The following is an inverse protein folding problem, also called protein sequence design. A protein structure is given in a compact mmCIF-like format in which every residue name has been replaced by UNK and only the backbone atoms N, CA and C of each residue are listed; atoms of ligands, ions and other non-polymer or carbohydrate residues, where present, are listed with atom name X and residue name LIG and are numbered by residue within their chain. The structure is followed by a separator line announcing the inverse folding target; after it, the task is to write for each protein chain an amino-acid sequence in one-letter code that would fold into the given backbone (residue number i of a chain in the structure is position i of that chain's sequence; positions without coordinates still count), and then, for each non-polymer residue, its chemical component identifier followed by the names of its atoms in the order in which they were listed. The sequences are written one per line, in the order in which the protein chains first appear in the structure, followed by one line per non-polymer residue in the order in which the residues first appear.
data_IF_200652293006
#
_entry.id   IF_200652293006
#
_cell.length_a   1.000
_cell.length_b   1.000
_cell.length_c   1.000
_cell.angle_alpha   90.00
_cell.angle_beta   90.00
_cell.angle_gamma   90.00
#
_symmetry.space_group_name_H-M   'P 1'
#
loop_
_entity.id
_entity.type
_entity.pdbx_description
1 polymer ?
#
# COMPACT_ATOMS: atom_id res chain seq x y z
N UNK A 1 5.52 -2.40 -4.89
CA UNK A 1 5.20 -3.71 -5.67
C UNK A 1 4.65 -4.90 -5.54
N UNK A 2 3.99 -5.12 -6.38
CA UNK A 2 3.18 -6.35 -6.53
C UNK A 2 3.80 -7.68 -5.18
N UNK A 3 4.81 -8.13 -5.68
CA UNK A 3 5.29 -9.57 -5.26
C UNK A 3 5.19 -9.03 -3.46
N UNK A 4 5.54 -7.90 -3.12
CA UNK A 4 5.47 -7.44 -1.47
C UNK A 4 3.82 -8.07 -0.81
N UNK A 5 3.20 -7.52 -2.18
CA UNK A 5 1.47 -7.68 -1.33
C UNK A 5 0.95 -8.69 -2.11
N UNK A 6 1.37 -9.87 -2.42
CA UNK A 6 1.41 -11.40 -3.23
C UNK A 6 2.23 -12.22 -2.10
N UNK A 7 3.20 -12.28 -1.32
CA UNK A 7 3.84 -12.67 -0.83
C UNK A 7 2.86 -13.93 0.49
N UNK A 8 3.22 -14.37 1.11
CA UNK A 8 2.89 -15.29 2.24
C UNK A 8 2.32 -14.77 3.43
N UNK A 9 3.19 -13.07 3.66
CA UNK A 9 2.76 -12.80 4.80
C UNK A 9 2.14 -11.22 4.55
N UNK A 10 1.82 -11.15 3.19
CA UNK A 10 0.83 -10.14 2.80
C UNK A 10 -0.65 -10.35 2.62
N UNK A 11 -1.53 -9.32 3.35
CA UNK A 11 -2.84 -9.65 2.95
C UNK A 11 -3.35 -8.35 2.29
N UNK A 12 -4.41 -8.89 1.23
CA UNK A 12 -4.59 -7.82 0.19
C UNK A 12 -6.44 -7.95 0.02
N UNK A 13 -7.29 -6.93 0.30
CA UNK A 13 -8.39 -7.09 0.59
C UNK A 13 -9.24 -7.77 -0.14
N UNK A 14 -10.88 -8.66 0.45
CA UNK A 14 -11.65 -9.85 -0.48
C UNK A 14 -12.05 -9.09 -1.22
N UNK A 15 -12.42 -10.16 -2.79
CA UNK A 15 -13.03 -9.78 -3.90
C UNK A 15 -14.06 -9.17 -3.19
N UNK A 16 -14.79 -7.82 -3.99
CA UNK A 16 -14.04 -7.50 -5.50
C UNK A 16 -13.02 -6.71 -5.26
N UNK A 17 -12.34 -6.36 -3.88
CA UNK A 17 -11.00 -5.50 -3.66
C UNK A 17 -11.60 -3.91 -3.63
N UNK A 18 -10.42 -3.32 -4.44
CA UNK A 18 -9.99 -2.10 -4.75
C UNK A 18 -9.93 -1.76 -6.01
N UNK A 19 -10.42 -1.08 -6.57
CA UNK A 19 -9.98 -0.24 -8.13
C UNK A 19 -8.62 0.52 -8.28
N UNK A 20 -8.03 0.60 -9.68
CA UNK A 20 -6.77 1.52 -9.79
C UNK A 20 -7.60 2.76 -9.07
N UNK A 21 -6.63 3.65 -8.58
CA UNK A 21 -6.53 5.27 -8.45
C UNK A 21 -7.04 5.12 -6.72
N UNK A 22 -7.72 4.05 -6.39
CA UNK A 22 -8.32 4.10 -4.98
C UNK A 22 -7.20 4.59 -3.45
N UNK A 23 -7.25 5.62 -2.56
CA UNK A 23 -6.09 5.87 -1.82
C UNK A 23 -6.36 4.67 -0.61
N UNK A 24 -5.39 4.30 -0.19
CA UNK A 24 -5.32 2.81 0.33
C UNK A 24 -4.11 3.07 1.46
N UNK A 25 -4.14 2.31 2.83
CA UNK A 25 -3.44 2.61 4.03
C UNK A 25 -2.63 1.93 3.93
N UNK A 26 -1.08 1.58 3.57
CA UNK A 26 -0.40 0.28 3.76
C UNK A 26 0.19 0.53 5.74
N UNK A 27 -0.26 -1.10 6.00
CA UNK A 27 -0.09 -1.49 7.16
C UNK A 27 1.07 -2.90 7.31
N UNK A 28 1.39 -2.94 8.37
CA UNK A 28 2.43 -4.16 8.09
C UNK A 28 1.93 -5.26 9.68
N UNK A 29 2.36 -6.58 9.53
CA UNK A 29 2.05 -7.26 10.04
C UNK A 29 2.77 -7.37 11.34
N UNK A 30 1.83 -7.21 12.56
CA UNK A 30 2.80 -6.72 14.14
C UNK A 30 2.97 -5.47 14.04
N UNK A 31 2.33 -4.65 13.94
CA UNK A 31 2.02 -3.22 14.07
C UNK A 31 0.73 -2.40 14.06
N UNK A 32 0.15 -1.85 15.47
CA UNK A 32 -1.01 -1.40 15.32
C UNK A 32 -1.35 -0.13 14.45
N UNK A 33 -0.56 0.89 14.38
CA UNK A 33 -0.14 1.98 13.27
C UNK A 33 0.02 1.37 12.15
N UNK A 34 0.04 2.14 10.88
CA UNK A 34 -0.33 2.15 9.76
C UNK A 34 1.45 3.22 9.04
N UNK A 35 1.70 2.49 8.43
CA UNK A 35 3.41 3.33 8.08
C UNK A 35 3.26 3.82 7.10
N UNK A 36 2.34 3.74 5.95
CA UNK A 36 2.36 5.13 4.99
C UNK A 36 0.71 4.96 4.49
N UNK A 37 0.83 5.85 3.13
CA UNK A 37 -0.77 6.43 2.54
C UNK A 37 -0.04 6.10 1.15
N UNK A 38 -0.81 5.44 0.31
CA UNK A 38 -0.50 5.91 -0.98
C UNK A 38 -1.52 5.75 -2.11
N UNK A 39 -1.32 5.32 -3.22
CA UNK A 39 -2.30 5.45 -4.56
C UNK A 39 -2.39 4.22 -5.21
N UNK A 40 -3.24 3.16 -5.36
CA UNK A 40 -3.53 2.24 -5.97
C UNK A 40 -2.93 2.53 -7.81
N UNK A 41 -1.84 1.71 -8.16
CA UNK A 41 -1.47 2.21 -9.98
C UNK A 41 -1.95 0.79 -10.49
N UNK A 42 -2.86 -0.14 -10.27
CA UNK A 42 -3.52 -1.38 -10.81
C UNK A 42 -4.78 -1.53 -9.65
N UNK A 43 -5.89 -1.85 -10.00
CA UNK A 43 -6.77 -2.89 -8.62
C UNK A 43 -5.86 -4.02 -7.93
N UNK A 44 -6.44 -4.45 -7.08
CA UNK A 44 -6.17 -5.48 -6.63
C UNK A 44 -6.17 -6.65 -7.05
N UNK A 45 -6.88 -7.36 -7.39
CA UNK A 45 -7.09 -8.38 -8.39
C UNK A 45 -6.08 -8.42 -9.98
N UNK A 46 -5.85 -7.12 -10.35
CA UNK A 46 -4.62 -6.96 -11.29
C UNK A 46 -3.14 -7.15 -10.15
N UNK A 47 -3.48 -7.20 -8.92
CA UNK A 47 -2.26 -6.80 -8.13
C UNK A 47 -1.74 -8.44 -7.70
N UNK A 48 -2.69 -9.30 -7.69
CA UNK A 48 -3.14 -10.60 -7.14
C UNK A 48 -2.46 -11.47 -8.51
N UNK A 49 -3.10 -11.34 -9.72
CA UNK A 49 -2.85 -12.13 -10.98
C UNK A 49 -1.82 -11.81 -12.00
N UNK A 50 -0.78 -10.58 -11.46
CA UNK A 50 -0.01 -10.08 -12.63
C UNK A 50 1.30 -10.06 -11.70
N UNK A 51 0.89 -10.09 -10.08
CA UNK A 51 2.30 -10.54 -9.47
C UNK A 51 3.68 -9.84 -9.83
N UNK A 52 3.60 -8.59 -10.77
CA UNK A 52 5.05 -7.92 -11.11
C UNK A 52 4.54 -6.64 -11.20
N UNK A 53 5.66 -5.63 -10.49
CA UNK A 53 5.59 -3.93 -11.38
C UNK A 53 5.03 -3.51 -10.42
N UNK A 54 4.85 -2.09 -10.29
CA UNK A 54 4.85 -1.52 -9.37
C UNK A 54 3.12 -1.32 -9.38
N UNK A 55 2.55 -1.89 -7.20
CA UNK A 55 0.91 -2.13 -7.41
C UNK A 55 0.93 -0.48 -6.62
N UNK A 56 1.43 0.42 -5.81
CA UNK A 56 0.82 1.37 -5.51
C UNK A 56 2.15 2.49 -5.14
N UNK A 57 1.54 3.71 -5.78
CA UNK A 57 2.32 4.39 -5.88
C UNK A 57 2.09 5.63 -3.74
N UNK A 58 3.47 5.42 -3.38
CA UNK A 58 3.30 6.48 -1.80
C UNK A 58 3.38 8.09 -2.18
N UNK A 59 2.67 8.19 -1.28
CA UNK A 59 1.82 9.73 -0.73
C UNK A 59 2.73 9.98 0.24
N UNK A 60 2.95 9.10 1.38
CA UNK A 60 3.45 9.65 2.68
C UNK A 60 3.91 8.56 3.23
N UNK A 61 5.01 8.44 4.34
CA UNK A 61 5.54 7.51 5.09
C UNK A 61 6.12 8.36 6.12
N UNK A 62 6.14 7.02 7.10
CA UNK A 62 6.43 7.40 8.95
C UNK A 62 8.25 7.66 8.28
N UNK A 63 8.73 8.70 8.96
CA UNK A 63 9.72 9.23 8.72
C UNK A 63 10.17 10.16 7.67
N UNK A 64 9.43 10.53 6.76
CA UNK A 64 9.44 11.37 5.35
C UNK A 64 9.31 12.58 6.40
N UNK A 65 10.03 13.98 5.22
CA UNK A 65 9.83 15.39 5.49
C UNK A 65 8.63 15.78 5.99
N UNK A 66 7.67 15.34 5.67
CA UNK A 66 6.13 15.71 6.00
C UNK A 66 5.31 15.12 7.70
N UNK A 67 5.92 14.04 7.57
CA UNK A 67 6.28 13.19 9.05
C UNK A 67 7.12 13.93 10.12
N UNK A 68 8.05 14.42 9.78
CA UNK A 68 9.50 15.36 10.50
C UNK A 68 8.89 16.82 10.57
N UNK A 69 7.90 17.14 9.32
CA UNK A 69 7.17 18.45 9.85
C UNK A 69 6.97 18.76 11.38
N UNK A 70 7.23 19.86 12.15
CA UNK A 70 6.46 21.06 12.87
C UNK A 70 6.93 22.28 12.61
N UNK A 71 5.34 22.53 12.98
CA UNK A 71 5.02 24.13 13.34
C UNK A 71 5.82 25.03 14.11
N UNK A 72 6.73 24.71 14.89
CA UNK A 72 7.25 25.26 16.06
C UNK A 72 8.33 26.28 15.17
#
# INVERSE_FOLDING_TARGET
MCPGLTSAGADLPPAPGYEKGTIVVINAENKENALAIGELMMSTEEIKSINKGHSIELIHHLGDPLWNFSIE
#
